data_IF_060383827196
#
_entry.id   IF_060383827196
#
_cell.length_a   1.000
_cell.length_b   1.000
_cell.length_c   1.000
_cell.angle_alpha   90.00
_cell.angle_beta   90.00
_cell.angle_gamma   90.00
#
_symmetry.space_group_name_H-M   'P 1'
#
loop_
_entity.id
_entity.type
_entity.pdbx_description
1 polymer ?
#
# COMPACT_ATOMS: atom_id res chain seq x y z
N UNK A 1 26.14 -25.94 38.17
CA UNK A 1 25.22 -25.79 37.36
C UNK A 1 24.18 -26.70 38.58
N UNK A 2 22.82 -25.88 39.23
CA UNK A 2 22.14 -26.43 39.66
C UNK A 2 20.80 -26.78 38.85
N UNK A 3 20.20 -27.93 39.07
CA UNK A 3 19.52 -28.64 38.13
C UNK A 3 18.43 -28.31 38.16
N UNK A 4 17.35 -27.57 37.24
CA UNK A 4 15.96 -27.26 37.81
C UNK A 4 14.86 -28.22 38.27
N UNK A 5 14.74 -27.60 39.40
CA UNK A 5 13.62 -28.78 40.31
C UNK A 5 12.59 -28.36 39.58
N UNK A 6 12.40 -29.72 39.04
CA UNK A 6 10.82 -29.46 38.43
C UNK A 6 9.74 -29.93 38.95
N UNK A 7 9.25 -28.83 39.14
CA UNK A 7 7.93 -29.10 39.69
C UNK A 7 7.13 -29.39 38.32
N UNK A 8 6.75 -30.42 38.11
CA UNK A 8 5.84 -31.32 37.16
C UNK A 8 4.42 -30.61 37.25
N UNK A 9 4.09 -29.88 36.59
CA UNK A 9 2.49 -28.80 36.17
C UNK A 9 1.97 -30.07 35.70
N UNK A 10 1.49 -31.18 36.16
CA UNK A 10 0.17 -31.82 35.36
C UNK A 10 -0.52 -31.33 35.37
N UNK A 11 -0.76 -30.66 34.20
CA UNK A 11 -2.15 -29.92 33.98
C UNK A 11 -2.80 -31.53 33.59
N UNK A 12 -4.21 -31.79 33.92
CA UNK A 12 -4.91 -32.81 33.82
C UNK A 12 -5.60 -32.71 32.14
N UNK A 13 -5.64 -33.38 31.36
CA UNK A 13 -5.56 -33.63 29.58
C UNK A 13 -7.63 -33.97 29.41
N UNK A 14 -8.25 -34.67 30.63
CA UNK A 14 -9.22 -35.05 30.76
C UNK A 14 -10.47 -33.93 30.39
N UNK A 15 -9.49 -32.66 30.72
CA UNK A 15 -11.38 -31.65 30.21
C UNK A 15 -10.35 -30.87 29.21
N UNK A 16 -10.95 -30.16 28.43
CA UNK A 16 -10.43 -28.89 27.36
C UNK A 16 -10.00 -27.88 28.54
N UNK A 17 -9.20 -27.48 27.87
CA UNK A 17 -8.45 -26.24 28.28
C UNK A 17 -9.03 -25.13 28.26
N UNK A 18 -9.74 -24.84 27.29
CA UNK A 18 -10.43 -23.73 27.07
C UNK A 18 -12.06 -23.79 27.53
N UNK A 19 -12.46 -22.93 28.31
CA UNK A 19 -14.34 -22.63 28.23
C UNK A 19 -14.95 -22.58 27.11
N UNK A 20 -15.31 -23.03 26.04
CA UNK A 20 -15.93 -23.18 24.50
C UNK A 20 -17.35 -22.08 24.79
N UNK A 21 -17.94 -22.39 25.89
CA UNK A 21 -19.31 -21.82 25.91
C UNK A 21 -19.32 -20.42 26.49
N UNK A 22 -18.12 -20.46 27.16
CA UNK A 22 -17.53 -18.94 28.10
C UNK A 22 -17.31 -18.04 26.45
N UNK A 23 -16.38 -18.93 25.92
CA UNK A 23 -15.54 -18.09 24.35
C UNK A 23 -16.94 -17.54 23.81
N UNK A 24 -17.31 -18.65 23.16
CA UNK A 24 -18.51 -18.24 22.48
C UNK A 24 -19.60 -16.94 22.58
N UNK A 25 -19.90 -16.81 23.84
CA UNK A 25 -20.60 -15.57 24.50
C UNK A 25 -19.55 -14.67 24.27
N UNK A 26 -18.66 -14.33 24.44
CA UNK A 26 -17.64 -12.87 24.77
C UNK A 26 -17.87 -13.04 23.21
N UNK A 27 -17.16 -14.02 21.86
CA UNK A 27 -17.27 -13.66 20.68
C UNK A 27 -18.55 -13.00 20.08
N UNK A 28 -19.94 -13.32 20.60
CA UNK A 28 -20.94 -12.76 20.55
C UNK A 28 -21.36 -10.87 20.67
N UNK A 29 -20.54 -10.81 22.27
CA UNK A 29 -20.65 -9.67 22.62
C UNK A 29 -19.61 -8.48 21.52
N UNK A 30 -18.28 -9.30 21.49
CA UNK A 30 -17.58 -8.40 20.97
C UNK A 30 -18.07 -8.18 19.17
N UNK A 31 -18.71 -8.84 18.65
CA UNK A 31 -19.72 -8.91 17.85
C UNK A 31 -20.97 -8.00 17.21
N UNK A 32 -21.39 -7.51 18.71
CA UNK A 32 -22.23 -6.65 18.86
C UNK A 32 -21.67 -5.67 18.54
N UNK A 33 -20.79 -5.46 19.50
CA UNK A 33 -20.00 -4.05 20.21
C UNK A 33 -19.33 -3.77 18.28
N UNK A 34 -18.79 -4.69 17.80
CA UNK A 34 -18.30 -3.97 16.50
C UNK A 34 -18.94 -3.95 15.27
N UNK A 35 -20.26 -4.18 15.58
CA UNK A 35 -21.42 -3.57 14.24
C UNK A 35 -21.83 -2.33 14.87
N UNK A 36 -21.92 -2.01 16.07
CA UNK A 36 -22.32 -0.55 16.39
C UNK A 36 -21.62 0.31 16.38
N UNK A 37 -20.21 0.22 17.16
CA UNK A 37 -19.25 0.83 17.38
C UNK A 37 -18.02 1.19 15.95
N UNK A 38 -17.86 -0.17 15.83
CA UNK A 38 -17.16 -0.51 14.39
C UNK A 38 -17.84 -0.28 13.29
N UNK A 39 -18.46 -0.49 12.93
CA UNK A 39 -19.85 -0.63 11.42
C UNK A 39 -20.32 0.90 11.76
N UNK A 40 -21.73 0.61 12.34
CA UNK A 40 -22.87 1.87 12.42
C UNK A 40 -22.14 2.81 13.08
N UNK A 41 -21.35 3.13 13.90
CA UNK A 41 -20.98 4.64 13.83
C UNK A 41 -19.81 5.08 13.37
N UNK A 42 -18.76 4.41 12.91
CA UNK A 42 -17.78 4.84 12.41
C UNK A 42 -18.12 4.98 10.53
N UNK A 43 -19.13 4.76 10.10
CA UNK A 43 -20.26 5.30 8.90
C UNK A 43 -20.75 6.51 9.38
N UNK A 44 -20.96 6.88 10.61
CA UNK A 44 -22.15 7.91 10.71
C UNK A 44 -21.05 9.46 10.54
N UNK A 45 -21.77 10.14 9.64
CA UNK A 45 -21.13 11.53 9.67
C UNK A 45 -21.61 12.31 10.26
N UNK A 46 -22.20 12.02 11.31
CA UNK A 46 -22.49 12.70 12.65
C UNK A 46 -21.37 12.67 13.90
N UNK A 47 -20.69 11.52 13.48
CA UNK A 47 -19.76 11.25 14.98
C UNK A 47 -18.67 11.60 14.53
N UNK A 48 -17.39 11.66 15.38
CA UNK A 48 -15.82 12.31 14.98
C UNK A 48 -15.28 11.23 13.75
N UNK A 49 -14.24 11.73 13.24
CA UNK A 49 -13.68 10.81 12.55
C UNK A 49 -12.64 10.57 13.20
N UNK A 50 -12.15 10.80 13.90
CA UNK A 50 -11.02 10.26 15.54
C UNK A 50 -11.65 11.21 16.38
N UNK A 51 -11.02 10.25 18.02
CA UNK A 51 -11.74 11.25 19.53
C UNK A 51 -9.77 11.43 19.34
N UNK A 52 -9.03 12.37 18.47
CA UNK A 52 -7.80 12.68 19.21
C UNK A 52 -7.58 13.05 20.47
N UNK A 53 -6.50 12.28 21.15
CA UNK A 53 -5.87 12.61 22.43
C UNK A 53 -4.04 12.66 21.97
N UNK A 54 -3.55 12.98 23.20
CA UNK A 54 -2.00 13.07 23.21
C UNK A 54 -1.76 12.00 23.68
N UNK A 55 -0.32 11.65 23.15
CA UNK A 55 0.15 10.12 23.16
C UNK A 55 -0.18 10.01 25.16
N UNK A 56 0.55 11.02 25.86
CA UNK A 56 0.37 10.96 27.21
C UNK A 56 -1.13 10.52 28.13
N UNK A 57 -1.85 11.67 27.79
CA UNK A 57 -3.07 11.34 27.43
C UNK A 57 -3.75 9.60 27.33
N UNK A 58 -3.47 9.43 25.80
CA UNK A 58 -4.04 7.68 25.73
C UNK A 58 -3.28 6.52 26.80
N UNK A 59 -2.28 6.95 27.08
CA UNK A 59 -1.58 5.98 28.23
C UNK A 59 -2.27 6.38 29.40
N UNK A 60 -2.68 7.08 29.93
CA UNK A 60 -3.17 7.35 31.43
C UNK A 60 -4.77 6.62 30.77
N UNK A 61 -5.69 6.87 29.55
CA UNK A 61 -6.89 6.94 29.96
C UNK A 61 -6.94 4.86 29.41
N UNK A 62 -5.94 4.31 28.60
CA UNK A 62 -5.88 3.25 28.47
C UNK A 62 -5.03 2.36 29.16
N UNK A 63 -5.16 1.49 30.14
CA UNK A 63 -4.31 0.39 30.88
C UNK A 63 -4.04 -0.70 29.75
N UNK A 64 -2.36 0.08 29.14
CA UNK A 64 -1.77 -0.78 28.17
C UNK A 64 -0.82 -1.82 28.80
N UNK A 65 -0.68 -1.82 30.27
CA UNK A 65 0.65 -2.57 30.75
C UNK A 65 -0.40 -4.41 30.61
N UNK A 66 0.46 -5.06 30.26
CA UNK A 66 0.43 -6.86 30.21
C UNK A 66 1.60 -7.32 31.22
N UNK A 67 -0.43 -7.89 32.19
CA UNK A 67 0.49 -8.14 33.66
C UNK A 67 0.27 -9.64 33.72
N UNK A 68 0.67 -10.37 34.58
CA UNK A 68 0.73 -11.63 34.85
C UNK A 68 -0.96 -12.59 35.06
N UNK A 69 -1.20 -11.65 35.57
CA UNK A 69 -3.06 -12.32 36.26
C UNK A 69 -3.88 -11.56 34.62
N UNK A 70 -4.45 -12.53 33.78
CA UNK A 70 -5.74 -11.93 33.25
C UNK A 70 -6.79 -11.12 33.89
N UNK A 71 -7.52 -10.42 32.82
CA UNK A 71 -8.40 -9.61 33.38
C UNK A 71 -9.89 -9.88 32.78
N UNK A 72 -10.74 -9.92 33.77
CA UNK A 72 -12.21 -10.34 33.36
C UNK A 72 -12.88 -9.82 32.43
N UNK A 73 -14.25 -10.55 32.06
CA UNK A 73 -14.62 -10.29 30.31
C UNK A 73 -15.44 -8.76 30.75
N UNK A 74 -15.87 -8.51 31.25
CA UNK A 74 -16.29 -7.14 31.26
C UNK A 74 -15.10 -6.09 30.95
N UNK A 75 -13.98 -6.05 31.83
CA UNK A 75 -13.04 -5.23 31.26
C UNK A 75 -11.68 -5.41 29.59
N UNK A 76 -12.28 -6.66 29.79
CA UNK A 76 -12.06 -7.02 27.81
C UNK A 76 -12.96 -6.55 26.99
N UNK A 77 -13.95 -6.85 27.32
CA UNK A 77 -15.53 -5.96 26.42
C UNK A 77 -15.10 -4.29 26.45
N UNK A 78 -14.75 -3.53 27.74
CA UNK A 78 -14.12 -2.14 27.16
C UNK A 78 -13.08 -2.07 26.90
N UNK A 79 -12.04 -3.02 26.85
CA UNK A 79 -11.07 -2.65 25.76
C UNK A 79 -11.41 -2.75 24.56
N UNK A 80 -11.96 -3.81 24.27
CA UNK A 80 -12.82 -3.56 22.71
C UNK A 80 -13.08 -2.39 22.56
N UNK A 81 -13.90 -1.81 23.39
CA UNK A 81 -14.63 -0.40 23.03
C UNK A 81 -14.00 0.76 22.76
N UNK A 82 -12.35 0.48 23.52
CA UNK A 82 -11.23 1.30 23.79
C UNK A 82 -10.45 1.42 22.66
N UNK A 83 -10.76 0.30 22.23
CA UNK A 83 -9.84 0.66 20.58
C UNK A 83 -10.73 0.87 19.33
N UNK A 84 -11.73 0.45 19.54
CA UNK A 84 -13.02 1.35 18.69
C UNK A 84 -12.90 2.80 19.05
N UNK A 85 -13.06 3.46 19.75
CA UNK A 85 -13.27 4.57 20.03
C UNK A 85 -12.16 5.53 19.66
N UNK A 86 -10.60 5.13 20.08
CA UNK A 86 -9.77 6.17 19.94
C UNK A 86 -8.90 5.65 18.46
N UNK A 87 -9.48 4.74 17.52
CA UNK A 87 -8.88 4.44 16.66
C UNK A 87 -9.46 5.11 15.24
N UNK A 88 -8.45 5.91 14.61
CA UNK A 88 -9.20 6.56 13.28
C UNK A 88 -9.96 5.40 12.76
N UNK A 89 -11.57 6.28 12.13
CA UNK A 89 -12.53 5.65 11.48
C UNK A 89 -12.45 5.83 10.20
N UNK A 90 -11.50 5.13 9.37
CA UNK A 90 -11.27 4.78 7.87
C UNK A 90 -11.86 4.53 7.41
N UNK A 91 -13.24 4.17 7.97
CA UNK A 91 -14.73 4.07 7.00
C UNK A 91 -15.48 4.98 6.64
N UNK A 92 -15.34 6.38 7.43
CA UNK A 92 -16.31 7.59 7.90
C UNK A 92 -16.07 8.38 6.32
N UNK A 93 -17.72 8.59 5.71
CA UNK A 93 -17.35 9.72 4.83
C UNK A 93 -16.35 10.66 4.59
N UNK A 94 -15.65 11.19 5.51
CA UNK A 94 -15.07 12.62 5.71
C UNK A 94 -13.94 11.97 6.32
N UNK A 95 -13.25 10.62 5.95
CA UNK A 95 -12.44 10.33 6.17
C UNK A 95 -11.49 10.49 4.44
N UNK A 96 -10.55 11.24 4.18
CA UNK A 96 -10.52 11.20 2.62
C UNK A 96 -8.94 11.12 2.73
N UNK A 97 -8.38 10.17 3.52
CA UNK A 97 -6.47 9.81 3.20
C UNK A 97 -6.56 9.21 2.47
N UNK A 98 -5.61 8.81 1.52
CA UNK A 98 -5.11 7.87 0.51
C UNK A 98 -5.27 6.40 1.15
N UNK A 99 -4.60 5.49 0.01
CA UNK A 99 -4.64 4.09 0.22
C UNK A 99 -6.03 3.41 1.47
N UNK A 100 -7.46 3.92 1.86
CA UNK A 100 -8.48 3.27 1.91
C UNK A 100 -9.77 3.76 1.60
N UNK A 101 -10.39 2.82 0.96
CA UNK A 101 -11.95 3.25 0.31
C UNK A 101 -12.91 3.31 0.78
N UNK A 102 -13.15 3.27 2.54
CA UNK A 102 -14.09 3.16 2.92
C UNK A 102 -14.32 1.59 3.37
N UNK A 103 -15.50 1.68 4.19
CA UNK A 103 -16.16 0.10 4.74
C UNK A 103 -17.21 -0.04 3.81
N UNK A 104 -16.67 -1.91 3.09
CA UNK A 104 -17.16 -2.60 2.16
C UNK A 104 -17.93 -3.81 2.94
N UNK A 105 -19.48 -3.68 3.46
CA UNK A 105 -19.80 -5.14 4.26
C UNK A 105 -19.43 -6.73 3.66
N UNK A 106 -18.89 -6.81 2.50
CA UNK A 106 -18.71 -7.88 1.60
C UNK A 106 -18.21 -8.47 2.22
N UNK A 107 -16.34 -7.27 1.76
CA UNK A 107 -15.33 -7.38 1.97
C UNK A 107 -14.94 -7.71 3.35
N UNK A 108 -15.53 -6.53 4.52
CA UNK A 108 -15.01 -6.76 5.72
C UNK A 108 -15.61 -8.51 5.89
N UNK A 109 -17.29 -8.86 5.91
CA UNK A 109 -17.38 -10.11 5.81
C UNK A 109 -16.13 -11.70 5.39
N UNK A 110 -16.03 -11.10 4.67
CA UNK A 110 -14.64 -12.41 3.61
C UNK A 110 -13.43 -11.92 5.00
N UNK A 111 -13.04 -10.50 5.56
CA UNK A 111 -12.04 -10.93 6.44
C UNK A 111 -12.65 -11.99 7.49
N UNK A 112 -13.73 -11.89 8.22
CA UNK A 112 -14.04 -12.65 9.40
C UNK A 112 -14.02 -13.79 8.93
N UNK A 113 -14.38 -14.29 7.35
CA UNK A 113 -14.35 -15.93 7.31
C UNK A 113 -12.72 -16.07 7.28
N UNK A 114 -11.51 -15.02 6.62
CA UNK A 114 -10.35 -15.68 7.13
C UNK A 114 -9.78 -15.77 8.41
N UNK A 115 -9.98 -14.78 9.23
CA UNK A 115 -9.36 -15.13 10.86
C UNK A 115 -10.34 -15.97 11.14
N UNK A 116 -11.41 -16.20 10.98
CA UNK A 116 -12.15 -17.23 11.61
C UNK A 116 -11.50 -18.78 11.32
N UNK A 117 -11.04 -18.65 10.05
CA UNK A 117 -10.08 -20.05 9.53
C UNK A 117 -9.18 -20.10 10.00
N UNK A 118 -8.34 -19.47 9.70
CA UNK A 118 -6.68 -18.69 10.63
C UNK A 118 -6.05 -20.25 9.63
N UNK A 119 -6.42 -20.01 8.37
CA UNK A 119 -5.30 -20.97 7.77
C UNK A 119 -4.36 -20.23 6.74
N UNK A 120 -3.68 -21.15 5.65
CA UNK A 120 -2.77 -20.16 4.95
C UNK A 120 -2.91 -20.77 3.98
N UNK A 121 -3.31 -20.14 2.90
CA UNK A 121 -2.77 -20.97 1.42
C UNK A 121 -1.67 -20.69 0.49
N UNK A 122 -0.69 -22.01 1.16
CA UNK A 122 0.75 -21.95 0.62
C UNK A 122 -0.02 -23.75 -0.16
N UNK A 123 -0.43 -24.53 0.14
CA UNK A 123 -0.55 -25.52 -0.21
C UNK A 123 -2.51 -26.01 -0.44
N UNK A 124 -2.73 -26.40 -1.35
CA UNK A 124 -4.31 -26.88 -1.72
C UNK A 124 -4.99 -27.83 -0.61
N UNK A 125 -3.59 -28.57 -0.06
CA UNK A 125 -4.08 -29.78 1.06
C UNK A 125 -4.82 -28.55 2.23
N UNK A 126 -4.09 -27.48 2.53
CA UNK A 126 -4.40 -26.90 4.07
C UNK A 126 -5.58 -25.75 3.71
N UNK A 127 -5.70 -25.21 2.69
CA UNK A 127 -6.43 -24.55 2.02
C UNK A 127 -7.20 -24.16 0.64
N UNK A 128 -8.16 -25.56 0.46
CA UNK A 128 -8.54 -26.14 -0.79
C UNK A 128 -8.60 -24.92 -1.74
N UNK A 129 -10.20 -24.15 -1.07
CA UNK A 129 -11.09 -23.34 -1.08
C UNK A 129 -10.43 -22.14 -1.56
N UNK A 130 -9.39 -21.42 -0.49
CA UNK A 130 -9.31 -20.85 -0.68
C UNK A 130 -7.79 -20.31 -2.03
N UNK A 131 -7.53 -21.35 -2.11
CA UNK A 131 -6.27 -21.45 -3.29
C UNK A 131 -7.12 -21.42 -4.19
N UNK A 132 -8.33 -22.02 -4.67
CA UNK A 132 -8.79 -21.85 -5.92
C UNK A 132 -9.54 -20.26 -6.58
N UNK A 133 -9.96 -19.42 -5.09
CA UNK A 133 -10.56 -18.67 -5.28
C UNK A 133 -9.65 -17.71 -5.46
N UNK A 134 -8.38 -17.78 -4.91
CA UNK A 134 -7.37 -16.92 -5.70
C UNK A 134 -6.96 -16.69 -6.74
N UNK A 135 -6.79 -17.96 -7.30
CA UNK A 135 -6.76 -18.20 -8.90
C UNK A 135 -7.59 -17.81 -10.02
N UNK A 136 -9.22 -17.74 -9.27
CA UNK A 136 -10.01 -17.05 -10.16
C UNK A 136 -10.30 -15.81 -10.15
N UNK A 137 -10.13 -15.30 -9.20
CA UNK A 137 -9.27 -13.72 -8.59
C UNK A 137 -8.20 -13.10 -9.83
N UNK A 138 -7.27 -13.80 -9.76
CA UNK A 138 -5.96 -13.65 -10.53
C UNK A 138 -6.11 -13.78 -12.27
N UNK A 139 -6.78 -15.09 -12.06
CA UNK A 139 -7.58 -15.11 -13.80
C UNK A 139 -8.15 -13.95 -14.33
N UNK A 140 -9.37 -12.71 -13.68
CA UNK A 140 -10.06 -12.56 -13.92
C UNK A 140 -9.66 -11.17 -14.04
N UNK A 141 -8.03 -10.50 -13.05
CA UNK A 141 -7.41 -9.60 -13.27
C UNK A 141 -6.81 -9.49 -14.57
N UNK A 142 -5.86 -10.50 -14.84
CA UNK A 142 -5.39 -11.10 -16.21
C UNK A 142 -6.55 -10.54 -17.11
N UNK A 143 -7.71 -11.45 -17.32
CA UNK A 143 -8.52 -10.73 -18.35
C UNK A 143 -9.04 -9.51 -18.44
N UNK A 144 -9.11 -8.38 -17.68
CA UNK A 144 -9.23 -7.02 -17.44
C UNK A 144 -7.83 -6.36 -17.66
N UNK A 145 -6.85 -6.67 -17.64
CA UNK A 145 -5.62 -5.98 -18.32
C UNK A 145 -5.55 -6.39 -19.47
N UNK A 146 -6.19 -7.61 -19.96
CA UNK A 146 -6.25 -8.09 -21.55
C UNK A 146 -5.20 -8.92 -21.90
N UNK A 147 -4.35 -9.88 -20.82
CA UNK A 147 -3.35 -10.77 -20.82
C UNK A 147 -4.33 -12.41 -21.09
N UNK A 148 -3.68 -12.63 -21.42
CA UNK A 148 -3.99 -14.20 -22.19
C UNK A 148 -3.57 -15.64 -21.34
N UNK A 149 -2.36 -14.79 -21.13
CA UNK A 149 -1.72 -16.33 -19.89
C UNK A 149 -0.60 -15.14 -18.51
N UNK A 150 -0.37 -16.14 -18.21
CA UNK A 150 0.21 -15.42 -16.76
C UNK A 150 -0.13 -15.94 -15.85
N UNK A 151 0.95 -15.54 -14.61
CA UNK A 151 0.43 -16.07 -13.19
C UNK A 151 0.34 -14.90 -12.27
N UNK A 152 0.46 -15.15 -11.18
CA UNK A 152 -0.11 -14.14 -10.10
C UNK A 152 -0.08 -14.92 -8.64
N UNK A 153 -0.07 -13.88 -7.60
CA UNK A 153 -0.08 -14.23 -6.24
C UNK A 153 -0.27 -12.74 -5.74
N UNK A 154 -1.38 -12.99 -4.43
CA UNK A 154 -1.30 -12.01 -3.72
C UNK A 154 -0.62 -11.51 -2.44
N UNK A 155 0.21 -10.57 -2.57
CA UNK A 155 1.10 -9.87 -1.96
C UNK A 155 0.62 -9.09 -0.59
N UNK A 156 1.75 -9.02 0.40
CA UNK A 156 0.91 -8.03 1.59
C UNK A 156 1.34 -6.75 0.97
N UNK A 157 1.33 -5.94 -0.09
CA UNK A 157 1.32 -4.56 -0.22
C UNK A 157 1.97 -4.13 -1.16
N UNK A 158 1.86 -2.90 -2.29
CA UNK A 158 2.45 -2.96 -3.08
C UNK A 158 4.14 -3.06 -3.28
N UNK A 159 4.95 -2.27 -1.88
CA UNK A 159 5.94 -2.68 -1.70
C UNK A 159 6.73 -4.22 -1.95
N UNK A 160 5.90 -4.98 -1.11
CA UNK A 160 6.59 -6.79 -1.40
C UNK A 160 5.99 -6.91 -2.96
N UNK A 161 5.09 -6.12 -3.83
CA UNK A 161 4.93 -7.08 -5.15
C UNK A 161 5.67 -6.08 -5.80
N UNK A 162 6.64 -5.02 -5.76
CA UNK A 162 7.39 -4.57 -6.21
C UNK A 162 8.79 -5.08 -6.07
N UNK A 163 9.36 -5.69 -4.88
CA UNK A 163 10.36 -6.30 -4.65
C UNK A 163 10.24 -7.50 -5.29
N UNK A 164 8.97 -8.31 -5.61
CA UNK A 164 8.78 -9.69 -6.25
C UNK A 164 9.13 -9.63 -7.21
N UNK A 165 8.81 -8.37 -8.39
CA UNK A 165 8.99 -7.78 -9.57
C UNK A 165 10.53 -8.44 -9.79
N UNK A 166 11.09 -7.38 -9.00
CA UNK A 166 12.94 -7.45 -9.08
C UNK A 166 13.28 -8.80 -9.13
N UNK A 167 12.93 -9.04 -8.24
CA UNK A 167 13.70 -10.38 -7.84
C UNK A 167 13.34 -11.40 -9.12
N UNK A 168 11.14 -11.30 -9.52
CA UNK A 168 12.01 -12.27 -10.86
C UNK A 168 12.43 -11.88 -11.70
N UNK A 169 12.75 -10.49 -12.23
CA UNK A 169 13.48 -10.31 -13.25
C UNK A 169 14.77 -10.81 -13.46
N UNK A 170 15.97 -10.71 -12.17
CA UNK A 170 16.46 -10.90 -11.80
C UNK A 170 17.26 -12.35 -11.81
N UNK A 171 15.91 -13.39 -11.47
CA UNK A 171 15.79 -14.42 -11.62
C UNK A 171 15.82 -15.02 -13.31
N UNK A 172 14.77 -14.00 -13.58
CA UNK A 172 14.78 -14.71 -15.16
C UNK A 172 16.06 -14.65 -16.17
N UNK A 173 16.69 -13.61 -16.10
CA UNK A 173 17.94 -12.93 -16.63
C UNK A 173 19.03 -13.93 -16.14
N UNK A 174 19.21 -14.31 -14.74
CA UNK A 174 20.75 -14.60 -13.80
C UNK A 174 19.86 -15.88 -13.12
N UNK A 175 19.35 -17.19 -13.57
CA UNK A 175 18.78 -18.31 -12.94
C UNK A 175 19.59 -18.55 -11.68
N UNK A 176 20.89 -18.71 -11.86
CA UNK A 176 22.01 -19.25 -11.10
C UNK A 176 21.89 -18.35 -9.60
N UNK A 177 21.57 -17.21 -9.96
CA UNK A 177 21.39 -16.15 -8.29
C UNK A 177 20.41 -16.55 -7.61
N UNK A 178 19.70 -17.53 -7.63
CA UNK A 178 19.23 -18.44 -7.03
C UNK A 178 19.64 -19.08 -6.00
N UNK A 179 21.12 -19.91 -6.45
CA UNK A 179 22.20 -20.84 -5.68
C UNK A 179 22.99 -20.34 -5.22
N UNK A 180 23.69 -18.71 -5.51
CA UNK A 180 24.97 -18.38 -5.70
C UNK A 180 24.72 -16.96 -5.14
N UNK A 181 23.30 -16.43 -5.13
CA UNK A 181 23.46 -14.92 -4.57
C UNK A 181 23.50 -14.52 -5.79
N UNK A 182 24.04 -12.98 -5.46
CA UNK A 182 24.62 -11.38 -6.14
C UNK A 182 25.67 -11.62 -6.29
N UNK A 183 26.47 -12.47 -5.99
CA UNK A 183 28.06 -12.79 -5.59
C UNK A 183 28.97 -12.22 -7.00
N UNK A 184 28.12 -13.26 -8.08
CA UNK A 184 28.77 -13.42 -9.10
C UNK A 184 28.23 -13.07 -10.55
N UNK A 185 27.26 -11.81 -10.03
CA UNK A 185 26.72 -11.25 -11.49
C UNK A 185 27.12 -9.77 -11.18
N UNK A 186 26.99 -9.43 -12.73
CA UNK A 186 27.16 -8.11 -12.65
C UNK A 186 26.47 -6.90 -11.85
N UNK A 187 27.16 -5.65 -11.61
CA UNK A 187 25.69 -4.63 -11.51
C UNK A 187 24.33 -4.47 -11.89
N UNK A 188 23.70 -4.64 -11.70
CA UNK A 188 22.61 -4.60 -12.00
C UNK A 188 21.95 -3.13 -11.65
N UNK A 189 21.57 -2.89 -13.04
CA UNK A 189 20.73 -1.40 -13.38
C UNK A 189 19.16 -1.09 -13.55
N UNK A 190 18.30 -0.72 -12.47
CA UNK A 190 17.25 -0.47 -12.18
C UNK A 190 16.86 0.84 -12.38
N UNK A 191 16.23 1.21 -13.40
CA UNK A 191 15.61 2.74 -13.71
C UNK A 191 13.87 2.61 -13.56
N UNK A 192 13.71 4.15 -12.58
CA UNK A 192 12.44 3.90 -12.33
C UNK A 192 11.91 5.66 -12.55
N UNK A 193 10.93 5.93 -12.58
CA UNK A 193 10.55 7.57 -12.65
C UNK A 193 10.90 8.45 -11.51
N UNK A 194 11.25 9.69 -11.10
CA UNK A 194 11.95 10.40 -9.84
C UNK A 194 10.48 9.97 -8.83
N UNK A 195 9.22 10.48 -9.62
CA UNK A 195 8.17 10.12 -9.19
C UNK A 195 7.29 8.77 -8.46
N UNK A 196 8.26 7.45 -8.93
CA UNK A 196 8.17 5.76 -8.42
C UNK A 196 8.14 6.09 -6.40
N UNK A 197 7.41 4.98 -6.42
CA UNK A 197 7.23 4.56 -5.04
C UNK A 197 8.75 4.31 -4.25
N UNK A 198 8.89 4.83 -3.39
CA UNK A 198 10.24 4.82 -2.20
C UNK A 198 10.88 3.53 -2.28
N UNK A 199 9.62 2.56 -2.54
CA UNK A 199 9.64 0.90 -2.15
C UNK A 199 10.51 0.18 -3.68
N UNK A 200 11.19 1.37 -4.50
CA UNK A 200 11.85 0.65 -5.17
C UNK A 200 13.02 0.91 -5.14
N UNK A 201 13.80 2.04 -4.24
CA UNK A 201 15.30 2.08 -3.47
C UNK A 201 15.21 1.17 -2.74
N UNK A 202 14.12 1.04 -1.69
CA UNK A 202 13.56 -0.14 -0.43
C UNK A 202 14.31 -1.65 -0.98
N UNK A 203 13.28 -1.89 -2.45
CA UNK A 203 13.95 -3.41 -2.71
C UNK A 203 15.30 -3.69 -3.17
N UNK A 204 15.12 -2.36 -3.88
CA UNK A 204 17.13 -2.25 -4.31
C UNK A 204 18.21 -2.83 -3.29
N UNK A 205 17.77 -2.61 -2.07
CA UNK A 205 18.43 -2.24 -0.90
C UNK A 205 18.27 -3.74 -0.26
N UNK A 206 17.19 -4.25 -0.34
CA UNK A 206 16.88 -5.47 0.48
C UNK A 206 17.36 -6.51 -0.25
N UNK A 207 17.13 -6.54 -1.87
CA UNK A 207 18.02 -7.57 -3.01
C UNK A 207 19.28 -7.79 -3.14
N UNK A 208 19.85 -6.65 -2.14
CA UNK A 208 21.28 -6.79 -2.25
C UNK A 208 21.59 -6.50 -3.47
N UNK A 209 21.10 -5.08 -4.21
CA UNK A 209 21.22 -4.56 -5.61
C UNK A 209 22.26 -3.43 -5.53
N UNK A 210 21.22 -2.99 -4.18
CA UNK A 210 22.01 -1.13 -3.71
C UNK A 210 21.35 -0.10 -4.38
N UNK A 211 21.07 1.17 -3.96
CA UNK A 211 20.47 2.41 -4.04
C UNK A 211 21.04 2.37 -5.13
N UNK A 212 22.34 2.64 -5.03
CA UNK A 212 23.30 3.25 -6.19
C UNK A 212 23.02 2.65 -7.94
N UNK A 213 22.56 1.82 -7.37
CA UNK A 213 22.21 1.31 -9.08
C UNK A 213 20.87 1.21 -9.69
N UNK A 214 20.06 1.98 -8.69
CA UNK A 214 18.50 2.66 -9.02
C UNK A 214 18.96 3.79 -9.63
N UNK A 215 18.75 4.09 -11.52
CA UNK A 215 18.90 4.61 -12.07
C UNK A 215 17.15 5.72 -11.99
N UNK A 216 17.42 7.20 -11.20
CA UNK A 216 16.08 8.34 -11.43
C UNK A 216 16.04 8.77 -13.08
N UNK A 217 15.03 8.52 -13.19
CA UNK A 217 14.61 9.24 -14.56
C UNK A 217 13.74 10.67 -14.57
N UNK A 218 14.15 11.28 -15.37
CA UNK A 218 13.18 12.92 -15.12
C UNK A 218 12.06 12.32 -15.58
N UNK A 219 11.38 13.42 -15.02
CA UNK A 219 9.78 13.74 -15.69
C UNK A 219 9.51 14.72 -16.01
N UNK A 220 7.99 14.53 -16.47
CA UNK A 220 7.92 16.09 -16.81
C UNK A 220 7.18 16.79 -16.03
N UNK A 221 6.71 17.85 -16.30
CA UNK A 221 5.95 18.88 -15.39
C UNK A 221 4.75 18.31 -14.64
N UNK A 222 4.46 17.20 -15.36
CA UNK A 222 2.98 16.72 -15.24
C UNK A 222 3.42 15.08 -14.18
N UNK A 223 4.85 14.72 -13.78
CA UNK A 223 5.35 13.80 -13.57
C UNK A 223 5.50 12.88 -13.75
N UNK A 224 5.08 12.41 -15.28
CA UNK A 224 5.42 11.05 -16.35
C UNK A 224 7.00 11.28 -16.43
N UNK A 225 7.25 9.86 -16.09
CA UNK A 225 8.52 9.61 -16.82
C UNK A 225 8.76 10.00 -18.58
N UNK A 226 9.83 10.70 -18.88
CA UNK A 226 10.34 11.36 -20.00
C UNK A 226 10.86 10.03 -21.14
N UNK A 227 10.22 9.17 -21.74
CA UNK A 227 11.02 8.39 -22.53
C UNK A 227 12.27 8.32 -23.20
N UNK A 228 12.52 9.49 -24.02
CA UNK A 228 13.86 9.58 -24.23
C UNK A 228 14.92 10.06 -23.35
N UNK A 229 14.66 10.35 -21.80
CA UNK A 229 15.34 10.24 -20.88
C UNK A 229 15.72 9.12 -20.28
N UNK A 230 15.00 8.06 -20.46
CA UNK A 230 14.99 6.96 -20.28
C UNK A 230 16.10 5.92 -21.33
N UNK A 231 15.63 6.20 -22.47
CA UNK A 231 16.56 5.80 -23.39
C UNK A 231 18.15 6.40 -23.11
N UNK A 232 17.94 7.60 -22.38
CA UNK A 232 19.64 8.24 -22.50
C UNK A 232 20.12 7.50 -21.48
N UNK A 233 19.71 7.02 -20.05
CA UNK A 233 20.42 6.54 -18.91
C UNK A 233 20.29 5.09 -19.22
N UNK A 234 19.77 4.60 -19.91
CA UNK A 234 19.94 3.00 -20.11
C UNK A 234 21.11 3.24 -21.42
N UNK A 235 21.49 4.04 -21.92
CA UNK A 235 22.13 3.99 -22.86
C UNK A 235 23.46 4.46 -22.30
N UNK A 236 23.62 5.53 -21.14
CA UNK A 236 24.53 6.00 -20.19
C UNK A 236 24.95 4.67 -19.81
N UNK A 237 24.47 3.81 -19.06
CA UNK A 237 24.59 2.89 -18.13
C UNK A 237 25.26 2.11 -19.00
N UNK A 238 25.08 1.27 -19.97
CA UNK A 238 25.57 0.77 -21.51
C UNK A 238 26.84 1.03 -21.61
N UNK A 239 27.30 2.14 -21.57
CA UNK A 239 28.39 3.11 -22.26
C UNK A 239 29.39 2.69 -20.93
N UNK A 240 29.32 2.79 -19.86
CA UNK A 240 30.01 2.83 -18.81
C UNK A 240 30.51 1.59 -18.23
N UNK A 241 29.65 0.42 -19.00
CA UNK A 241 30.25 -1.10 -18.86
C UNK A 241 31.58 -0.45 -20.16
N UNK A 242 31.39 0.17 -21.04
CA UNK A 242 32.44 -0.32 -22.41
C UNK A 242 33.71 0.03 -21.87
N UNK A 243 33.47 1.55 -21.00
CA UNK A 243 34.37 2.33 -20.60
C UNK A 243 35.82 2.15 -19.37
N UNK A 244 34.93 0.86 -18.46
CA UNK A 244 35.93 0.54 -17.15
C UNK A 244 35.97 1.88 -16.38
N UNK A 245 34.89 3.00 -16.51
CA UNK A 245 34.88 4.17 -15.56
C UNK A 245 34.29 4.10 -14.77
N UNK A 246 35.13 3.75 -13.75
CA UNK A 246 33.97 4.27 -12.31
C UNK A 246 34.52 5.53 -11.45
N UNK A 247 32.91 5.56 -11.26
CA UNK A 247 32.73 7.07 -10.32
C UNK A 247 34.17 6.43 -8.80
N UNK A 248 34.84 7.03 -8.45
CA UNK A 248 35.63 7.26 -7.70
C UNK A 248 35.54 6.91 -5.78
N UNK A 249 35.61 4.98 -5.93
CA UNK A 249 35.01 4.72 -4.87
C UNK A 249 36.67 4.74 -4.20
N UNK A 250 36.66 4.83 -2.96
CA UNK A 250 38.15 4.66 -2.33
C UNK A 250 38.61 3.15 -1.98
N UNK A 251 39.53 2.36 -3.02
CA UNK A 251 40.21 1.15 -3.15
C UNK A 251 38.44 -0.51 -3.32
N UNK A 252 39.24 -0.68 -4.61
CA UNK A 252 38.08 -1.56 -5.09
C UNK A 252 38.93 -3.12 -4.66
N UNK A 253 37.60 -3.51 -3.87
CA UNK A 253 37.60 -5.02 -4.07
C UNK A 253 38.26 -5.40 -5.25
N UNK A 254 39.52 -6.07 -5.96
CA UNK A 254 39.57 -6.76 -7.04
C UNK A 254 38.43 -8.28 -7.15
N UNK A 255 37.43 -8.02 -7.47
CA UNK A 255 37.07 -9.35 -7.97
C UNK A 255 37.68 -9.96 -9.02
N UNK A 256 37.98 -10.90 -9.31
CA UNK A 256 38.78 -11.54 -10.66
C UNK A 256 37.95 -11.68 -11.71
N UNK A 257 36.81 -11.47 -11.95
CA UNK A 257 35.73 -11.31 -13.46
C UNK A 257 34.64 -10.27 -13.06
N UNK A 258 34.39 -9.29 -12.39
CA UNK A 258 33.68 -8.32 -12.46
C UNK A 258 33.75 -7.35 -13.51
N UNK A 259 33.23 -6.98 -14.60
CA UNK A 259 33.17 -5.87 -15.79
C UNK A 259 32.45 -4.80 -15.19
N UNK A 260 33.21 -4.10 -15.19
CA UNK A 260 33.65 -2.28 -14.82
C UNK A 260 31.81 -1.67 -15.24
N UNK A 261 31.01 -1.72 -14.96
CA UNK A 261 29.73 -1.28 -15.46
C UNK A 261 28.45 -1.88 -15.00
N UNK A 262 27.23 -1.25 -14.74
CA UNK A 262 25.98 -2.12 -14.57
C UNK A 262 25.46 -2.44 -15.66
N UNK A 263 24.92 -3.81 -15.78
CA UNK A 263 24.08 -4.35 -17.02
C UNK A 263 22.55 -4.06 -16.55
N UNK A 264 21.74 -2.76 -17.49
CA UNK A 264 20.56 -2.78 -17.33
C UNK A 264 19.45 -3.67 -17.27
N UNK A 265 18.91 -4.20 -16.23
CA UNK A 265 17.75 -5.24 -15.99
C UNK A 265 16.23 -4.60 -16.25
N UNK A 266 15.78 -3.77 -15.74
CA UNK A 266 14.35 -3.72 -14.97
C UNK A 266 14.20 -2.17 -15.00
N UNK A 267 13.30 -1.89 -15.55
CA UNK A 267 12.65 -0.27 -15.69
C UNK A 267 11.32 -0.65 -15.08
N UNK A 268 11.21 0.15 -13.96
CA UNK A 268 9.21 0.41 -13.20
C UNK A 268 8.82 1.50 -13.76
N UNK A 269 7.56 1.49 -14.26
CA UNK A 269 6.74 2.46 -15.06
C UNK A 269 5.68 2.24 -14.02
N UNK A 270 5.17 3.58 -13.78
CA UNK A 270 4.37 3.51 -12.86
C UNK A 270 2.30 3.75 -13.89
N UNK A 271 1.98 3.05 -13.18
CA UNK A 271 0.34 3.68 -13.28
C UNK A 271 -0.50 4.23 -12.30
N UNK A 272 -0.15 5.54 -11.99
CA UNK A 272 -1.00 6.36 -10.87
C UNK A 272 0.04 6.54 -9.93
N UNK A 273 1.17 7.63 -9.90
CA UNK A 273 2.06 8.04 -8.69
C UNK A 273 1.17 8.47 -7.98
N UNK A 274 1.82 8.36 -6.28
CA UNK A 274 1.57 8.42 -5.22
C UNK A 274 0.71 10.09 -5.26
N UNK A 275 1.66 10.92 -5.77
CA UNK A 275 1.90 12.23 -5.28
C UNK A 275 0.48 12.98 -6.10
N UNK A 276 1.08 13.06 -7.64
CA UNK A 276 -0.23 13.81 -8.57
C UNK A 276 -0.84 12.74 -9.53
N UNK A 277 -1.13 11.17 -8.99
CA UNK A 277 -1.97 10.17 -9.78
C UNK A 277 -1.66 10.13 -11.37
N UNK A 278 -0.48 10.89 -11.83
CA UNK A 278 0.96 10.21 -13.08
C UNK A 278 0.56 9.42 -14.07
N UNK A 279 0.17 8.99 -15.41
CA UNK A 279 0.35 7.76 -15.14
C UNK A 279 1.93 8.00 -16.66
N UNK A 280 2.93 6.86 -16.56
CA UNK A 280 3.86 7.05 -17.58
C UNK A 280 3.49 6.30 -18.86
N UNK A 281 4.16 6.73 -19.76
CA UNK A 281 3.84 6.87 -20.89
C UNK A 281 3.81 5.10 -21.14
N UNK A 282 3.34 4.13 -21.12
CA UNK A 282 3.50 2.84 -20.91
C UNK A 282 3.95 2.13 -22.20
N UNK A 283 3.18 2.30 -23.69
CA UNK A 283 3.35 2.07 -25.22
C UNK A 283 4.96 2.11 -25.39
N UNK A 284 5.34 3.72 -25.33
CA UNK A 284 6.78 4.04 -25.67
C UNK A 284 8.02 3.60 -24.53
N UNK A 285 7.55 3.52 -23.61
CA UNK A 285 8.29 2.56 -21.99
C UNK A 285 8.30 1.22 -22.71
N UNK A 286 7.29 0.26 -23.09
CA UNK A 286 7.65 -0.64 -23.13
C UNK A 286 8.13 -1.15 -24.69
N UNK A 287 7.91 -0.58 -25.62
CA UNK A 287 9.25 -0.43 -26.87
C UNK A 287 10.31 -0.27 -26.28
N UNK A 288 11.02 0.64 -25.85
CA UNK A 288 12.18 0.90 -25.04
C UNK A 288 12.89 -0.43 -24.43
N UNK A 289 11.79 -1.12 -23.63
CA UNK A 289 12.20 -2.17 -22.57
C UNK A 289 12.44 -3.37 -23.89
N UNK A 290 11.39 -3.31 -24.56
CA UNK A 290 11.96 -4.68 -25.92
C UNK A 290 12.96 -4.57 -26.64
N UNK A 291 13.09 -3.22 -27.17
CA UNK A 291 14.33 -2.83 -27.91
C UNK A 291 16.08 -3.32 -27.10
N UNK A 292 15.68 -2.99 -25.79
CA UNK A 292 17.19 -3.43 -24.88
C UNK A 292 17.20 -4.59 -24.43
N UNK A 293 15.62 -5.35 -24.08
CA UNK A 293 15.61 -6.05 -23.72
C UNK A 293 15.63 -6.44 -22.37
N UNK A 294 14.96 -5.69 -21.39
CA UNK A 294 14.53 -5.35 -20.18
C UNK A 294 13.81 -5.93 -20.00
N UNK A 295 13.63 -6.20 -18.30
CA UNK A 295 12.20 -6.41 -17.77
C UNK A 295 11.12 -5.44 -17.89
N UNK A 296 9.95 -4.92 -18.17
CA UNK A 296 9.04 -3.95 -17.46
C UNK A 296 7.83 -3.92 -16.66
N UNK A 297 8.25 -3.58 -15.63
CA UNK A 297 7.46 -3.70 -14.56
C UNK A 297 6.63 -2.46 -14.16
N UNK A 298 5.09 -2.88 -14.18
CA UNK A 298 4.23 -1.40 -13.91
C UNK A 298 3.66 -1.52 -12.48
N UNK A 299 4.00 -0.67 -12.13
CA UNK A 299 3.62 -0.24 -10.77
C UNK A 299 2.41 0.09 -10.32
N UNK A 300 1.38 -1.39 -9.86
CA UNK A 300 0.08 -1.05 -10.31
C UNK A 300 -0.44 -2.39 -10.61
N UNK A 301 0.48 -3.25 -11.39
CA UNK A 301 0.00 -4.86 -11.62
C UNK A 301 1.14 -5.99 -10.96
N UNK A 302 0.52 -7.12 -11.17
CA UNK A 302 1.21 -8.45 -10.08
C UNK A 302 2.13 -9.19 -11.31
N UNK A 303 3.13 -10.05 -11.08
CA UNK A 303 3.98 -10.95 -11.31
C UNK A 303 4.60 -11.84 -10.48
N UNK A 304 4.73 -13.46 -10.59
CA UNK A 304 5.22 -14.34 -9.88
C UNK A 304 6.45 -14.49 -9.95
N UNK A 305 7.26 -15.13 -8.93
CA UNK A 305 8.74 -15.95 -8.73
C UNK A 305 9.06 -15.85 -7.06
N UNK A 306 8.81 -17.16 -6.57
CA UNK A 306 10.02 -17.54 -5.51
C UNK A 306 9.09 -19.38 -5.55
N UNK A 307 10.36 -20.17 -6.34
CA UNK A 307 10.27 -21.52 -5.78
C UNK A 307 11.81 -21.87 -4.79
N UNK A 308 11.11 -21.95 -3.46
CA UNK A 308 12.78 -23.02 -2.92
C UNK A 308 11.52 -24.12 -2.21
N UNK A 309 12.18 -24.97 -2.98
CA UNK A 309 10.84 -26.46 -2.48
C UNK A 309 11.34 -26.71 -1.14
N UNK A 310 10.41 -26.79 -0.26
CA UNK A 310 10.12 -27.30 1.29
C UNK A 310 9.91 -28.56 1.25
N UNK A 311 10.67 -29.95 1.06
CA UNK A 311 10.34 -31.44 0.85
C UNK A 311 9.58 -31.73 1.65
N UNK A 312 9.35 -30.75 2.98
CA UNK A 312 8.29 -31.90 3.73
C UNK A 312 7.19 -30.71 3.62
N UNK A 313 6.68 -29.67 2.71
CA UNK A 313 5.16 -29.33 2.56
C UNK A 313 5.13 -29.62 1.03
N UNK A 314 6.00 -29.59 0.48
CA UNK A 314 5.48 -29.67 -0.94
C UNK A 314 6.52 -31.08 -1.71
N UNK A 315 5.63 -32.01 -0.99
CA UNK A 315 5.91 -33.48 -1.44
C UNK A 315 5.08 -33.72 -3.31
N UNK A 316 5.72 -34.22 -3.83
CA UNK A 316 5.67 -34.75 -5.06
C UNK A 316 4.12 -35.91 -5.22
N UNK A 317 4.60 -36.70 -4.14
CA UNK A 317 3.51 -37.63 -4.07
C UNK A 317 2.03 -37.73 -3.90
N UNK A 318 1.81 -36.09 -3.63
CA UNK A 318 0.38 -35.98 -2.92
C UNK A 318 -1.01 -36.53 -3.90
N UNK A 319 -1.84 -36.74 -3.22
CA UNK A 319 -2.98 -37.75 -4.25
C UNK A 319 -3.73 -36.44 -4.97
N UNK A 320 -3.20 -35.50 -4.88
CA UNK A 320 -4.10 -33.92 -5.56
C UNK A 320 -3.09 -33.36 -6.50
N UNK A 321 -3.74 -32.73 -7.31
CA UNK A 321 -2.85 -31.59 -8.49
C UNK A 321 -1.37 -30.86 -7.68
N UNK A 322 -0.14 -31.14 -7.62
CA UNK A 322 0.89 -30.20 -6.46
C UNK A 322 1.13 -29.08 -7.29
N UNK A 323 0.20 -28.74 -8.79
CA UNK A 323 0.57 -27.43 -9.20
C UNK A 323 -0.81 -26.34 -8.68
N UNK A 324 -1.30 -26.58 -7.94
CA UNK A 324 -2.21 -25.81 -7.15
C UNK A 324 -1.31 -25.51 -5.89
N UNK A 325 -0.53 -25.82 -5.73
CA UNK A 325 0.29 -25.34 -4.56
C UNK A 325 0.90 -24.28 -4.59
N UNK A 326 0.39 -23.08 -3.89
CA UNK A 326 0.92 -21.83 -4.07
C UNK A 326 2.17 -21.55 -3.46
N UNK A 327 3.18 -22.25 -2.52
CA UNK A 327 3.96 -21.76 -1.75
C UNK A 327 5.22 -21.98 -2.28
N UNK A 328 5.42 -21.85 -3.78
CA UNK A 328 6.50 -21.74 -4.61
C UNK A 328 6.53 -20.51 -5.22
N UNK A 329 5.41 -19.73 -5.22
CA UNK A 329 4.95 -18.52 -6.04
C UNK A 329 5.12 -17.30 -4.61
N UNK A 330 5.73 -17.33 -3.55
CA UNK A 330 6.10 -16.60 -2.82
C UNK A 330 7.11 -16.51 -1.41
N UNK A 331 8.00 -15.94 -1.51
CA UNK A 331 9.16 -15.92 -0.02
C UNK A 331 8.42 -16.45 1.48
N UNK A 332 7.15 -16.28 1.54
CA UNK A 332 6.53 -16.26 2.65
C UNK A 332 5.83 -17.61 2.48
N UNK A 333 5.90 -18.79 3.51
CA UNK A 333 5.01 -19.91 3.72
C UNK A 333 3.82 -19.45 4.27
N UNK A 334 4.05 -18.51 5.43
CA UNK A 334 2.15 -18.02 5.94
C UNK A 334 2.16 -16.94 5.31
N UNK A 335 0.66 -16.83 4.58
CA UNK A 335 0.52 -15.69 3.94
C UNK A 335 -1.01 -15.95 4.29
N UNK A 336 -2.01 -14.76 4.26
CA UNK A 336 -3.37 -14.55 4.50
C UNK A 336 -4.20 -15.10 2.84
N UNK A 337 -5.67 -14.98 3.40
CA UNK A 337 -6.44 -15.57 2.35
C UNK A 337 -6.72 -14.17 2.02
N UNK A 338 -5.89 -13.16 1.37
CA UNK A 338 -6.49 -11.51 0.94
C UNK A 338 -7.30 -11.99 -0.46
N UNK A 339 -6.97 -12.91 -1.08
CA UNK A 339 -7.85 -13.35 -2.61
C UNK A 339 -9.86 -13.41 -2.01
N UNK A 340 -10.20 -14.05 -1.03
CA UNK A 340 -11.08 -14.32 -0.43
C UNK A 340 -12.35 -13.10 -0.06
N UNK A 341 -11.67 -12.33 0.32
CA UNK A 341 -12.47 -10.60 0.29
C UNK A 341 -12.78 -10.16 -0.86
N UNK A 342 -11.71 -9.96 -1.92
CA UNK A 342 -11.74 -9.63 -3.45
C UNK A 342 -13.16 -10.08 -3.49
N UNK A 343 -12.68 -11.89 -3.77
CA UNK A 343 -13.95 -12.74 -4.39
C UNK A 343 -14.93 -12.73 -3.96
N UNK A 344 -15.82 -11.99 -2.23
CA UNK A 344 -16.50 -11.69 -2.09
C UNK A 344 -17.49 -11.21 -2.33
N UNK A 345 -16.63 -10.01 -2.47
CA UNK A 345 -16.83 -8.91 -3.19
C UNK A 345 -17.05 -8.31 -4.34
N UNK A 346 -16.30 -9.21 -5.45
CA UNK A 346 -16.34 -9.45 -6.95
C UNK A 346 -17.73 -10.04 -7.11
N UNK A 347 -17.80 -11.65 -6.28
CA UNK A 347 -19.56 -12.14 -6.40
C UNK A 347 -20.46 -11.25 -6.09
N UNK A 348 -20.55 -10.41 -4.93
CA UNK A 348 -21.59 -9.47 -4.23
C UNK A 348 -21.61 -8.39 -5.45
N UNK A 349 -21.33 -7.75 -6.05
CA UNK A 349 -21.32 -6.76 -6.86
C UNK A 349 -20.87 -6.81 -8.40
N UNK A 350 -20.12 -7.78 -8.57
CA UNK A 350 -19.75 -8.02 -9.93
C UNK A 350 -18.71 -6.79 -11.04
N UNK A 351 -18.12 -7.34 -11.98
CA UNK A 351 -17.42 -6.33 -12.48
C UNK A 351 -17.77 -5.26 -13.33
N UNK A 352 -18.93 -4.67 -13.30
CA UNK A 352 -20.37 -3.79 -13.60
C UNK A 352 -20.00 -2.87 -12.01
N UNK A 353 -20.53 -3.47 -11.10
CA UNK A 353 -20.23 -2.52 -9.74
C UNK A 353 -19.04 -1.83 -9.20
N UNK A 354 -18.19 -2.97 -9.39
CA UNK A 354 -16.61 -2.65 -9.20
C UNK A 354 -16.24 -1.63 -10.20
N UNK A 355 -16.49 -1.32 -11.77
CA UNK A 355 -16.56 -0.16 -12.86
C UNK A 355 -17.38 0.96 -12.01
N UNK A 356 -18.49 0.77 -11.73
CA UNK A 356 -19.83 1.77 -11.16
C UNK A 356 -18.97 3.10 -10.09
N UNK A 357 -18.35 1.90 -9.31
CA UNK A 357 -17.17 2.32 -8.17
C UNK A 357 -15.85 3.42 -8.49
N UNK A 358 -15.19 2.87 -9.50
CA UNK A 358 -14.86 3.75 -10.34
C UNK A 358 -14.92 4.88 -10.67
N UNK A 359 -15.64 4.97 -11.62
CA UNK A 359 -16.63 6.16 -12.41
C UNK A 359 -17.35 7.12 -11.03
N UNK A 360 -17.61 6.50 -10.07
CA UNK A 360 -18.19 7.21 -8.93
C UNK A 360 -16.94 8.20 -8.40
N UNK A 361 -15.73 7.73 -8.27
CA UNK A 361 -14.66 8.32 -7.60
C UNK A 361 -14.24 9.24 -8.24
N UNK A 362 -14.49 9.53 -10.24
CA UNK A 362 -13.82 10.15 -10.84
C UNK A 362 -14.86 11.22 -11.15
N UNK A 363 -16.37 10.72 -11.05
CA UNK A 363 -17.20 12.00 -10.84
C UNK A 363 -17.45 12.44 -9.82
N UNK A 364 -16.91 12.31 -8.22
CA UNK A 364 -16.78 13.10 -7.12
C UNK A 364 -15.65 13.48 -7.22
N UNK A 365 -14.35 13.64 -7.82
CA UNK A 365 -13.08 14.42 -8.08
C UNK A 365 -13.48 15.72 -9.16
N UNK A 366 -14.22 15.22 -10.57
CA UNK A 366 -14.65 16.17 -10.98
C UNK A 366 -15.30 17.63 -10.73
N UNK A 367 -16.45 16.90 -9.83
CA UNK A 367 -17.69 17.66 -8.64
C UNK A 367 -16.21 18.61 -8.15
N UNK A 368 -15.59 17.68 -7.20
CA UNK A 368 -14.58 18.77 -6.08
C UNK A 368 -13.56 19.67 -7.10
N UNK A 369 -13.46 19.32 -8.23
CA UNK A 369 -12.48 20.00 -9.14
C UNK A 369 -12.96 21.14 -9.50
N UNK A 370 -14.30 21.10 -9.71
CA UNK A 370 -15.32 22.58 -10.50
C UNK A 370 -15.30 23.57 -9.06
N UNK A 371 -15.88 22.74 -7.48
CA UNK A 371 -15.99 23.04 -6.32
C UNK A 371 -14.64 24.12 -6.33
N UNK A 372 -13.53 23.80 -5.94
CA UNK A 372 -12.27 24.00 -6.05
C UNK A 372 -11.83 25.47 -6.85
N UNK A 373 -12.04 25.31 -8.20
CA UNK A 373 -12.02 26.54 -9.37
C UNK A 373 -12.85 27.67 -9.13
N UNK A 374 -14.31 27.10 -8.22
CA UNK A 374 -15.18 28.48 -7.84
C UNK A 374 -15.08 29.28 -6.62
N UNK A 375 -14.27 28.55 -5.50
CA UNK A 375 -14.16 28.91 -4.53
C UNK A 375 -13.25 30.25 -3.96
N UNK A 376 -12.96 31.12 -3.53
CA UNK A 376 -12.03 32.47 -3.50
C UNK A 376 -10.86 31.63 -2.31
N UNK A 377 -9.93 31.34 -2.26
CA UNK A 377 -8.61 31.27 -1.57
C UNK A 377 -8.32 29.81 -2.17
N UNK A 378 -9.31 29.11 -3.03
CA UNK A 378 -8.07 27.57 -3.38
C UNK A 378 -8.02 27.92 -4.48
N UNK A 379 -6.96 26.95 -4.66
CA UNK A 379 -5.79 27.01 -6.25
C UNK A 379 -5.38 25.70 -5.85
N UNK A 380 -5.58 25.39 -7.10
CA UNK A 380 -4.60 24.19 -7.91
C UNK A 380 -3.48 23.94 -8.10
N UNK A 381 -3.13 23.50 -7.65
CA UNK A 381 -1.44 22.80 -8.01
C UNK A 381 -0.90 22.39 -9.25
N UNK A 382 -2.17 21.21 -9.92
CA UNK A 382 -2.22 21.21 -11.22
C UNK A 382 -3.65 20.75 -11.43
N UNK A 383 -4.03 20.02 -12.84
CA UNK A 383 -5.22 20.25 -13.18
C UNK A 383 -5.10 18.37 -13.43
N UNK A 384 -5.68 17.99 -12.31
CA UNK A 384 -5.75 16.12 -12.31
C UNK A 384 -5.82 15.22 -13.65
N UNK A 385 -4.96 14.54 -13.90
CA UNK A 385 -5.02 13.23 -14.71
C UNK A 385 -5.72 12.16 -14.09
N UNK A 386 -5.96 12.15 -12.90
CA UNK A 386 -6.45 11.00 -12.17
C UNK A 386 -7.61 11.43 -11.02
N UNK A 387 -8.06 10.74 -9.74
CA UNK A 387 -8.83 11.41 -9.23
C UNK A 387 -7.99 11.80 -7.40
N UNK A 388 -6.82 12.24 -7.86
CA UNK A 388 -5.74 12.63 -7.08
C UNK A 388 -5.83 14.67 -7.17
N UNK A 389 -6.70 14.95 -6.35
CA UNK A 389 -6.39 16.56 -6.60
C UNK A 389 -5.39 17.28 -5.31
N UNK A 390 -4.87 18.34 -5.91
CA UNK A 390 -3.87 18.59 -5.60
C UNK A 390 -4.13 20.25 -5.41
N UNK A 391 -4.56 20.92 -4.13
CA UNK A 391 -4.34 22.40 -4.27
C UNK A 391 -3.81 23.07 -2.84
N UNK A 392 -3.69 24.24 -3.02
CA UNK A 392 -3.58 24.89 -1.62
C UNK A 392 -4.83 25.91 -1.45
N UNK A 393 -4.85 26.30 -0.24
CA UNK A 393 -5.59 26.66 0.65
C UNK A 393 -5.02 28.74 0.78
N UNK A 394 -5.54 29.34 0.62
CA UNK A 394 -4.92 30.64 0.44
C UNK A 394 -5.80 31.57 1.97
N UNK A 395 -5.20 31.32 2.70
CA UNK A 395 -6.12 32.42 3.74
C UNK A 395 -6.24 33.56 3.46
N UNK A 396 -6.78 34.74 4.13
CA UNK A 396 -7.37 35.65 4.10
C UNK A 396 -6.34 37.08 3.55
N UNK A 397 -5.32 36.50 5.06
CA UNK A 397 -4.17 37.20 5.31
C UNK A 397 -3.38 37.45 4.25
N UNK A 398 -3.19 36.22 3.13
CA UNK A 398 -1.99 35.84 2.53
C UNK A 398 -2.39 36.68 1.08
N UNK A 399 -3.98 36.66 0.87
CA UNK A 399 -4.12 36.77 -0.64
C UNK A 399 -3.69 38.08 -1.14
N UNK A 400 -3.69 38.53 -2.32
CA UNK A 400 -2.90 39.41 -3.02
C UNK A 400 -1.35 39.39 -2.28
N UNK A 401 -0.74 38.60 -1.81
CA UNK A 401 0.57 39.03 -1.28
C UNK A 401 1.82 37.55 -2.10
N UNK A 402 0.81 37.18 -3.39
CA UNK A 402 1.94 36.28 -3.92
C UNK A 402 2.96 36.36 -4.57
N UNK A 403 3.70 38.03 -4.90
CA UNK A 403 4.98 38.33 -5.33
C UNK A 403 5.91 38.57 -4.19
N UNK A 404 5.33 38.81 -2.76
CA UNK A 404 5.99 38.78 -1.42
C UNK A 404 7.38 37.52 -1.70
N UNK A 405 8.25 37.18 -1.33
CA UNK A 405 9.17 36.24 -1.15
C UNK A 405 9.16 35.34 0.11
N UNK A 406 8.31 35.69 1.08
CA UNK A 406 7.94 35.26 1.92
C UNK A 406 6.86 34.45 1.94
N UNK A 407 5.45 34.62 0.92
CA UNK A 407 4.57 34.22 0.33
C UNK A 407 4.73 32.62 0.57
N UNK A 408 5.68 32.01 -0.40
CA UNK A 408 5.40 30.40 0.00
C UNK A 408 5.95 29.57 0.87
N UNK A 409 6.84 30.55 1.96
CA UNK A 409 7.54 29.86 3.26
C UNK A 409 5.97 29.96 4.22
N UNK A 410 5.38 31.05 4.14
CA UNK A 410 4.07 30.93 4.75
C UNK A 410 2.55 30.48 4.40
N UNK A 411 2.60 30.50 3.26
CA UNK A 411 1.37 29.25 2.29
C UNK A 411 1.72 27.86 2.79
N UNK A 412 3.47 27.63 2.74
CA UNK A 412 3.48 25.72 3.59
C UNK A 412 3.46 25.55 4.65
N UNK A 413 2.33 26.81 5.65
CA UNK A 413 2.68 26.16 6.98
C UNK A 413 0.80 26.03 7.19
N UNK A 414 0.16 26.46 6.43
CA UNK A 414 -1.28 26.50 6.09
C UNK A 414 -1.51 24.93 5.92
N UNK A 415 -1.50 24.35 5.41
CA UNK A 415 -1.77 22.88 5.07
C UNK A 415 -2.13 22.42 6.45
N UNK A 416 -0.04 22.20 6.73
CA UNK A 416 -0.19 21.50 8.43
C UNK A 416 -0.46 22.45 9.47
N UNK A 417 -1.15 22.99 9.24
CA UNK A 417 -2.18 24.08 10.79
C UNK A 417 -3.30 23.76 10.61
N UNK A 418 -4.00 23.58 9.31
CA UNK A 418 -5.81 23.45 9.29
C UNK A 418 -5.35 21.60 9.27
N UNK A 419 -4.72 21.20 9.43
CA UNK A 419 -4.80 19.48 9.85
C UNK A 419 -4.34 19.43 10.73
N UNK A 420 -3.22 20.06 11.85
CA UNK A 420 -3.90 19.82 13.13
C UNK A 420 -5.19 20.52 13.85
N UNK A 421 -5.82 21.20 13.58
CA UNK A 421 -7.09 22.24 13.52
C UNK A 421 -8.04 21.01 13.36
N UNK A 422 -8.46 20.33 12.64
CA UNK A 422 -8.79 19.46 11.75
C UNK A 422 -9.05 17.94 12.88
N UNK A 423 -7.79 17.47 12.98
CA UNK A 423 -7.76 16.31 13.83
C UNK A 423 -8.33 16.59 15.34
N UNK A 424 -7.60 17.09 15.82
CA UNK A 424 -8.41 18.30 17.41
C UNK A 424 -9.75 17.89 17.52
N UNK A 425 -10.03 18.95 16.33
CA UNK A 425 -11.85 18.74 16.53
C UNK A 425 -12.60 17.44 16.00
N UNK A 426 -11.51 16.67 15.17
CA UNK A 426 -12.03 15.02 15.13
C UNK A 426 -13.60 14.93 13.56
N UNK A 427 -13.20 16.13 12.99
CA UNK A 427 -14.60 16.52 12.26
C UNK A 427 -14.40 15.87 10.63
N UNK A 428 -12.76 15.93 10.32
CA UNK A 428 -12.72 15.21 9.04
C UNK A 428 -11.54 14.94 8.86
N UNK A 429 -10.56 14.22 7.83
CA UNK A 429 -9.29 13.75 7.89
C UNK A 429 -8.82 13.93 6.07
N UNK A 430 -7.56 14.62 6.13
CA UNK A 430 -7.03 14.84 4.75
C UNK A 430 -5.50 14.86 4.55
N UNK A 431 -5.34 13.97 3.73
CA UNK A 431 -3.32 14.14 3.86
C UNK A 431 -3.26 15.69 2.86
N UNK A 432 -1.84 15.98 3.17
CA UNK A 432 -0.88 16.87 2.64
C UNK A 432 0.36 16.85 2.41
N UNK A 433 0.94 17.33 1.82
CA UNK A 433 2.51 16.88 1.40
C UNK A 433 3.54 17.87 0.36
N UNK A 434 4.59 18.44 0.26
CA UNK A 434 5.51 18.91 -0.43
C UNK A 434 5.34 18.18 -1.36
N UNK A 435 5.91 18.75 -2.83
CA UNK A 435 6.41 17.92 -3.74
C UNK A 435 7.15 19.12 -4.88
N UNK A 436 7.93 18.73 -5.27
CA UNK A 436 9.59 19.21 -5.84
C UNK A 436 9.65 20.35 -5.74
N UNK A 437 9.68 21.59 -5.85
CA UNK A 437 10.10 23.14 -5.62
C UNK A 437 8.08 23.35 -5.04
N UNK A 438 7.07 22.81 -5.07
CA UNK A 438 5.96 22.80 -4.24
C UNK A 438 6.12 23.02 -2.82
N UNK A 439 5.52 23.66 -2.09
CA UNK A 439 5.01 23.62 -0.53
C UNK A 439 4.08 23.14 0.05
N UNK A 440 4.10 22.71 1.05
CA UNK A 440 2.76 21.83 1.00
C UNK A 440 1.25 22.70 0.72
N UNK A 441 0.64 21.34 0.41
CA UNK A 441 -0.76 21.40 -0.34
C UNK A 441 -1.58 20.05 -0.57
N UNK A 442 -2.78 20.19 0.39
CA UNK A 442 -3.73 19.67 0.15
C UNK A 442 -3.59 18.62 -0.98
N UNK A 443 -3.65 17.05 -0.61
CA UNK A 443 -3.79 16.00 -1.47
C UNK A 443 -5.41 15.20 -1.25
N UNK A 444 -6.23 15.48 -1.92
CA UNK A 444 -7.49 15.15 -2.19
C UNK A 444 -7.49 13.58 -2.97
N UNK A 445 -7.98 12.49 -1.74
CA UNK A 445 -8.52 11.20 -3.10
C UNK A 445 -10.15 10.77 -2.42
N UNK A 446 -10.82 10.53 -3.56
CA UNK A 446 -11.75 9.95 -3.16
C UNK A 446 -11.99 8.88 -3.81
N UNK A 447 -12.27 7.61 -2.74
CA UNK A 447 -11.98 6.33 -2.94
C UNK A 447 -13.50 5.41 -2.11
N UNK A 448 -14.05 6.26 -1.24
CA UNK A 448 -14.93 5.88 -0.48
C UNK A 448 -16.18 5.85 -0.89
N UNK A 449 -16.67 4.91 -1.82
CA UNK A 449 -18.54 5.19 -2.41
C UNK A 449 -19.64 5.63 -1.36
N UNK A 450 -19.18 5.79 -0.33
CA UNK A 450 -20.13 6.27 0.93
C UNK A 450 -19.94 7.78 1.05
N UNK A 451 -19.47 8.37 0.66
CA UNK A 451 -18.99 9.98 0.04
C UNK A 451 -20.45 10.70 -0.85
N UNK A 452 -21.10 11.55 -0.70
CA UNK A 452 -21.66 12.42 -1.17
C UNK A 452 -21.50 13.86 -1.36
N UNK A 453 -22.18 14.58 -2.30
CA UNK A 453 -21.85 16.30 -2.55
C UNK A 453 -21.84 17.05 -1.36
N UNK A 454 -22.87 16.71 -0.33
CA UNK A 454 -22.91 17.26 0.93
C UNK A 454 -20.99 17.06 1.57
N UNK A 455 -20.84 15.73 1.84
CA UNK A 455 -19.77 15.63 2.60
C UNK A 455 -18.34 16.38 1.58
N UNK A 456 -18.52 16.42 0.55
CA UNK A 456 -17.71 17.80 -0.51
C UNK A 456 -17.36 18.77 -0.38
N UNK A 457 -18.91 19.18 -0.07
CA UNK A 457 -18.89 20.32 0.45
C UNK A 457 -18.24 21.09 1.44
N UNK A 458 -19.13 20.08 2.48
CA UNK A 458 -17.95 20.05 4.09
C UNK A 458 -16.78 20.29 3.86
N UNK A 459 -16.32 19.39 3.23
CA UNK A 459 -14.45 19.05 2.82
C UNK A 459 -14.08 20.73 2.63
N UNK A 460 -14.94 21.27 1.63
CA UNK A 460 -14.05 22.58 1.59
C UNK A 460 -14.63 23.66 2.32
N UNK A 461 -15.56 23.80 3.19
CA UNK A 461 -16.31 24.25 4.24
C UNK A 461 -15.29 24.84 5.59
N UNK A 462 -15.35 23.19 5.61
CA UNK A 462 -14.40 22.95 6.79
C UNK A 462 -12.90 23.17 7.10
N UNK A 463 -11.97 23.44 5.36
CA UNK A 463 -11.22 23.88 5.55
C UNK A 463 -10.90 25.74 5.46
N UNK A 464 -12.09 25.65 4.48
CA UNK A 464 -12.10 27.50 4.68
C UNK A 464 -12.08 27.78 6.29
N UNK A 465 -12.77 27.20 6.81
CA UNK A 465 -13.74 27.53 8.71
C UNK A 465 -12.15 27.29 9.43
N UNK A 466 -11.16 26.66 9.23
CA UNK A 466 -10.21 26.13 10.17
C UNK A 466 -9.05 27.00 9.69
N UNK A 467 -8.95 27.22 8.45
CA UNK A 467 -7.81 28.20 7.81
C UNK A 467 -7.60 30.07 7.98
N UNK A 468 -9.27 30.15 8.23
CA UNK A 468 -9.77 31.54 7.89
C UNK A 468 -9.04 32.53 8.52
N UNK A 469 -8.75 32.23 9.73
CA UNK A 469 -8.09 33.32 11.19
C UNK A 469 -6.31 32.57 10.61
N UNK A 470 -5.67 32.38 9.88
CA UNK A 470 -4.21 31.84 9.61
C UNK A 470 -3.16 33.01 8.59
#
# INVERSE_FOLDING_TARGET
MAEPSGAGYSIPLDDPGLDIAAGEEFLQEVFQILLEEGVRKSTDVTQKVCDWKEPQELRELLDLELRNDGEGREQLLQRCRDVLRFSVRTGHPRFFNQLFSGLDHHALAGRFLTETLNTSPYTYEMAPVLVLMEEQVLAKLRELVGWSSGDGIFAPGGSISNMLAMNVARFRRFPESRSRGNWDLPRLGLFASQESHYSILKGAALLGIGTDNVHLVRTDKRGKMIPEELEKEIQRVKAEVRTGCTPMSPKPLKLPNASPGSEPLFVCATSGTTVLGAFDPLDAIADICAHHGLWLHVDGLLQRCHGVGASYLFQRDKFYDVSLDTGDKSPQCGRRADGLKLWILWKAVGSQGLGQRVERAFSATRYLLEQVKRREGFQLVMEPEFINLCFWFIPPSLRGQESSPEFWDKLGKVAPAIKEKMIRRGSMMVGYQPHGSHVNFFRQIITNPAVTRHDLDFFLDEIQELGWDL
#
